data_IF_581354702891
#
_entry.id   IF_581354702891
#
_cell.length_a   1.000
_cell.length_b   1.000
_cell.length_c   1.000
_cell.angle_alpha   90.00
_cell.angle_beta   90.00
_cell.angle_gamma   90.00
#
_symmetry.space_group_name_H-M   'P 1'
#
loop_
_entity.id
_entity.type
_entity.pdbx_description
1 polymer ?
#
# COMPACT_ATOMS: atom_id res chain seq x y z
N UNK A 1 7.10 -65.32 -22.40
CA UNK A 1 5.85 -65.58 -21.40
C UNK A 1 4.98 -64.09 -21.29
N UNK A 2 3.96 -63.39 -21.82
CA UNK A 2 2.86 -62.74 -22.07
C UNK A 2 3.26 -61.56 -20.83
N UNK A 3 2.59 -60.29 -20.56
CA UNK A 3 1.36 -59.90 -20.70
C UNK A 3 1.00 -58.98 -20.24
N UNK A 4 0.11 -57.90 -20.72
CA UNK A 4 -0.75 -57.28 -19.99
C UNK A 4 -0.81 -56.03 -19.08
N UNK A 5 -0.69 -54.54 -20.04
CA UNK A 5 -0.82 -53.49 -19.93
C UNK A 5 -2.23 -53.66 -18.75
N UNK A 6 -2.10 -52.08 -18.18
CA UNK A 6 -3.26 -51.38 -17.76
C UNK A 6 -3.40 -50.22 -18.10
N UNK A 7 -3.54 -49.39 -18.93
CA UNK A 7 -4.51 -48.58 -18.55
C UNK A 7 -5.21 -47.49 -17.78
N UNK A 8 -4.80 -46.39 -17.32
CA UNK A 8 -5.75 -45.79 -16.37
C UNK A 8 -5.64 -44.09 -17.10
N UNK A 9 -6.16 -43.89 -17.95
CA UNK A 9 -6.80 -42.77 -17.98
C UNK A 9 -7.59 -42.17 -16.60
N UNK A 10 -7.41 -40.96 -16.16
CA UNK A 10 -7.71 -40.52 -14.87
C UNK A 10 -7.84 -38.84 -15.56
N UNK A 11 -8.61 -38.21 -16.94
CA UNK A 11 -8.73 -36.80 -16.87
C UNK A 11 -9.59 -36.83 -15.27
N UNK A 12 -9.20 -35.11 -14.85
CA UNK A 12 -9.49 -34.91 -13.51
C UNK A 12 -9.63 -33.69 -14.52
N UNK A 13 -10.50 -33.00 -14.51
CA UNK A 13 -11.56 -31.77 -14.99
C UNK A 13 -11.28 -31.19 -13.57
N UNK A 14 -10.94 -29.84 -13.16
CA UNK A 14 -11.62 -28.78 -12.59
C UNK A 14 -12.06 -28.51 -11.20
N UNK A 15 -11.30 -28.03 -10.20
CA UNK A 15 -11.88 -27.22 -9.39
C UNK A 15 -10.92 -25.52 -9.45
N UNK A 16 -11.52 -25.04 -10.14
CA UNK A 16 -11.03 -23.58 -10.11
C UNK A 16 -11.70 -22.88 -9.05
N UNK A 17 -11.54 -22.67 -7.93
CA UNK A 17 -11.59 -21.97 -6.81
C UNK A 17 -10.76 -20.94 -5.50
N UNK A 18 -10.19 -20.90 -6.49
CA UNK A 18 -9.32 -19.41 -5.61
C UNK A 18 -10.20 -18.10 -5.53
N UNK A 19 -10.51 -18.30 -4.25
CA UNK A 19 -11.19 -16.76 -3.70
C UNK A 19 -10.19 -15.87 -4.09
N UNK A 20 -10.49 -14.97 -5.00
CA UNK A 20 -10.20 -13.61 -5.15
C UNK A 20 -10.65 -12.49 -4.35
N UNK A 21 -9.62 -12.37 -3.36
CA UNK A 21 -9.92 -11.13 -2.24
C UNK A 21 -10.08 -9.93 -2.71
N UNK A 22 -11.79 -9.66 -3.08
CA UNK A 22 -12.11 -8.51 -3.83
C UNK A 22 -11.63 -7.79 -2.08
N UNK A 23 -10.78 -6.99 -2.42
CA UNK A 23 -11.07 -5.83 -1.24
C UNK A 23 -11.54 -4.49 -1.67
N UNK A 24 -12.58 -4.47 -1.34
CA UNK A 24 -13.19 -2.95 -1.55
C UNK A 24 -12.75 -1.41 -1.64
N UNK A 25 -12.91 -1.03 -2.83
CA UNK A 25 -12.58 0.98 -2.91
C UNK A 25 -12.91 1.56 -1.29
N UNK A 26 -11.59 1.52 -0.73
CA UNK A 26 -12.02 2.26 0.84
C UNK A 26 -13.52 3.25 0.78
N UNK A 27 -13.74 3.46 2.09
CA UNK A 27 -14.57 4.41 2.66
C UNK A 27 -13.93 5.75 2.33
N UNK A 28 -14.51 6.72 1.55
CA UNK A 28 -14.03 8.36 1.10
C UNK A 28 -14.26 9.27 2.80
N UNK A 29 -13.09 8.43 3.70
CA UNK A 29 -13.34 9.77 5.05
C UNK A 29 -11.66 10.21 4.99
N UNK A 30 -11.41 10.84 4.60
CA UNK A 30 -10.62 11.68 5.36
C UNK A 30 -10.05 13.24 4.52
N UNK A 31 -10.22 14.22 5.19
CA UNK A 31 -10.84 15.58 4.81
C UNK A 31 -9.46 15.95 4.46
N UNK A 32 -9.60 17.08 2.71
CA UNK A 32 -8.69 17.67 2.19
C UNK A 32 -8.54 18.83 3.10
N UNK A 33 -7.15 19.62 3.50
CA UNK A 33 -6.82 20.64 3.97
C UNK A 33 -6.98 21.87 2.82
N UNK A 34 -7.91 22.59 3.30
CA UNK A 34 -8.48 24.08 2.39
C UNK A 34 -7.36 25.11 2.69
N UNK A 35 -6.48 25.70 1.71
CA UNK A 35 -5.90 26.25 1.52
C UNK A 35 -6.52 27.79 1.06
N UNK A 36 -6.63 28.25 2.04
CA UNK A 36 -6.55 30.27 1.79
C UNK A 36 -5.58 30.73 1.11
N UNK A 37 -5.70 30.78 -0.49
CA UNK A 37 -4.66 31.75 -1.08
C UNK A 37 -5.03 33.01 -0.70
N UNK A 38 -3.57 34.06 -1.16
CA UNK A 38 -3.99 35.64 -1.68
C UNK A 38 -2.81 35.59 -2.73
N UNK A 39 -4.14 36.69 -3.49
CA UNK A 39 -3.01 37.56 -4.46
C UNK A 39 -1.97 37.08 -6.00
N UNK A 40 -2.65 37.09 -6.68
CA UNK A 40 -2.45 37.86 -7.75
C UNK A 40 -1.48 38.98 -7.91
N UNK A 41 -0.83 38.71 -9.10
CA UNK A 41 0.15 39.90 -9.67
C UNK A 41 -0.20 39.22 -10.94
N UNK A 42 -0.85 40.29 -11.83
CA UNK A 42 -0.77 40.63 -13.37
C UNK A 42 0.50 41.17 -13.65
N UNK A 43 1.14 40.46 -14.48
CA UNK A 43 1.79 41.70 -16.13
C UNK A 43 1.85 40.86 -17.30
N UNK A 44 1.15 41.35 -18.43
CA UNK A 44 1.08 40.86 -19.65
C UNK A 44 1.94 41.43 -20.49
N UNK A 45 1.85 41.15 -21.75
CA UNK A 45 2.52 41.18 -22.76
C UNK A 45 1.40 40.49 -24.14
N UNK A 46 0.61 41.59 -24.39
CA UNK A 46 0.13 41.14 -26.09
C UNK A 46 0.70 41.24 -27.36
N UNK A 47 0.94 40.55 -28.09
CA UNK A 47 0.63 40.78 -29.59
C UNK A 47 0.42 39.59 -30.52
N UNK A 48 -0.63 39.49 -31.08
CA UNK A 48 -1.45 39.99 -32.25
C UNK A 48 -0.74 39.15 -33.40
N UNK A 49 -1.14 38.66 -34.17
CA UNK A 49 -2.76 38.16 -35.28
C UNK A 49 -2.06 37.82 -37.01
N UNK A 50 -2.48 36.42 -37.02
CA UNK A 50 -2.52 36.33 -38.53
C UNK A 50 -3.82 35.50 -38.70
N UNK A 51 -4.94 36.46 -39.43
CA UNK A 51 -6.40 34.97 -39.86
C UNK A 51 -5.88 34.23 -40.74
N UNK A 52 -6.55 33.19 -41.32
CA UNK A 52 -7.00 32.52 -42.00
C UNK A 52 -7.84 31.56 -42.29
N UNK A 53 -9.12 31.65 -42.29
CA UNK A 53 -10.10 30.86 -42.96
C UNK A 53 -9.91 30.54 -43.98
N UNK A 54 -10.63 29.11 -44.42
CA UNK A 54 -11.43 28.78 -45.51
C UNK A 54 -12.19 27.45 -44.92
N UNK A 55 -13.60 27.60 -45.54
CA UNK A 55 -15.09 26.84 -45.59
C UNK A 55 -14.35 25.50 -46.42
N UNK A 56 -15.00 23.94 -45.73
CA UNK A 56 -15.88 23.29 -47.05
C UNK A 56 -17.03 22.99 -46.42
N UNK A 57 -18.35 23.00 -46.59
CA UNK A 57 -19.41 22.70 -46.29
C UNK A 57 -19.03 20.96 -46.76
N UNK A 58 -19.52 19.99 -46.01
CA UNK A 58 -20.20 18.74 -46.73
C UNK A 58 -21.13 18.05 -45.73
N UNK A 59 -22.69 17.97 -46.13
CA UNK A 59 -23.78 17.07 -45.43
C UNK A 59 -23.72 15.94 -45.85
N UNK A 60 -24.21 14.95 -44.67
CA UNK A 60 -25.14 14.24 -44.38
C UNK A 60 -23.82 12.42 -44.59
N UNK A 61 -24.33 11.30 -44.60
CA UNK A 61 -26.03 10.96 -44.14
C UNK A 61 -25.62 10.42 -42.53
N UNK A 62 -26.64 10.36 -42.03
CA UNK A 62 -27.29 9.38 -40.79
C UNK A 62 -26.30 7.77 -40.49
N UNK A 63 -25.98 7.83 -39.49
CA UNK A 63 -25.89 6.54 -38.82
C UNK A 63 -27.08 5.47 -37.92
N UNK A 64 -27.68 4.52 -38.87
CA UNK A 64 -28.48 4.06 -38.60
C UNK A 64 -29.12 3.36 -37.01
N UNK A 65 -30.38 3.63 -36.70
CA UNK A 65 -30.74 3.01 -35.31
C UNK A 65 -30.31 1.79 -35.11
N UNK A 66 -29.88 1.67 -34.13
CA UNK A 66 -29.68 0.59 -33.34
C UNK A 66 -30.11 0.26 -32.00
N UNK A 67 -31.19 -0.61 -31.80
CA UNK A 67 -32.57 -0.75 -30.78
C UNK A 67 -32.20 -1.55 -29.39
N UNK A 68 -32.10 -0.40 -28.52
CA UNK A 68 -31.55 -1.09 -27.03
C UNK A 68 -32.29 -2.42 -27.02
N UNK A 69 -32.14 -3.56 -26.09
CA UNK A 69 -32.68 -4.53 -25.65
C UNK A 69 -33.15 -3.82 -24.16
N UNK A 70 -34.93 -4.38 -24.42
CA UNK A 70 -35.60 -3.88 -23.44
C UNK A 70 -35.31 -4.53 -22.47
N UNK A 71 -34.74 -4.20 -21.16
CA UNK A 71 -34.54 -5.07 -19.74
C UNK A 71 -35.82 -4.80 -18.97
N UNK A 72 -36.29 -6.12 -19.51
CA UNK A 72 -36.96 -6.66 -18.29
C UNK A 72 -36.89 -6.51 -16.49
N UNK A 73 -37.47 -6.07 -15.78
CA UNK A 73 -37.47 -5.97 -14.65
C UNK A 73 -37.79 -7.19 -13.43
N UNK A 74 -36.96 -7.82 -13.29
CA UNK A 74 -37.36 -8.88 -12.42
C UNK A 74 -37.78 -8.66 -11.05
N UNK A 75 -39.13 -9.53 -10.56
CA UNK A 75 -39.56 -9.01 -9.37
C UNK A 75 -38.71 -9.61 -8.09
N UNK A 76 -39.05 -8.53 -7.31
CA UNK A 76 -38.36 -8.60 -5.98
C UNK A 76 -38.55 -9.99 -4.95
N UNK A 77 -37.67 -10.84 -4.33
CA UNK A 77 -38.98 -11.57 -3.41
C UNK A 77 -39.67 -10.99 -2.56
N UNK A 78 -40.82 -11.04 -1.96
CA UNK A 78 -41.51 -10.94 -0.85
C UNK A 78 -41.11 -11.39 0.23
N UNK A 79 -40.70 -10.11 1.38
CA UNK A 79 -40.81 -10.52 2.68
C UNK A 79 -41.22 -11.74 3.39
N UNK A 80 -41.04 -12.59 3.86
CA UNK A 80 -41.53 -13.38 4.96
C UNK A 80 -41.85 -12.62 6.20
N UNK A 81 -42.97 -13.08 6.66
CA UNK A 81 -43.52 -12.61 7.96
C UNK A 81 -42.48 -12.87 8.92
N UNK A 82 -42.14 -11.68 10.24
CA UNK A 82 -41.68 -11.78 11.20
C UNK A 82 -42.32 -12.92 12.31
N UNK A 83 -41.48 -13.52 12.83
CA UNK A 83 -42.19 -14.42 13.88
C UNK A 83 -41.61 -13.50 14.98
N UNK A 84 -42.54 -13.31 15.82
CA UNK A 84 -42.02 -12.91 17.43
C UNK A 84 -41.38 -13.70 17.90
N UNK A 85 -40.25 -13.58 19.11
CA UNK A 85 -39.58 -14.37 19.88
C UNK A 85 -39.26 -13.53 20.93
N UNK A 86 -40.12 -14.26 21.73
CA UNK A 86 -40.07 -13.71 23.30
C UNK A 86 -38.92 -13.38 23.98
N UNK A 87 -38.85 -12.19 24.85
CA UNK A 87 -37.98 -11.40 24.86
C UNK A 87 -38.37 -12.04 26.88
N UNK A 88 -37.95 -13.12 27.34
CA UNK A 88 -37.47 -13.71 28.66
C UNK A 88 -36.76 -14.41 28.83
N UNK A 89 -35.42 -14.30 28.47
CA UNK A 89 -34.57 -15.09 29.56
C UNK A 89 -33.40 -14.51 29.68
N UNK A 90 -33.12 -13.59 30.80
CA UNK A 90 -32.23 -13.74 31.60
C UNK A 90 -30.83 -14.36 31.13
N UNK A 91 -30.19 -12.85 31.30
CA UNK A 91 -29.03 -12.80 31.99
C UNK A 91 -27.85 -13.93 32.37
N UNK A 92 -27.06 -14.60 31.46
CA UNK A 92 -25.54 -15.11 31.63
C UNK A 92 -24.86 -15.00 30.30
N UNK A 93 -24.53 -14.11 29.96
CA UNK A 93 -22.96 -13.66 28.78
C UNK A 93 -21.82 -13.90 29.99
N UNK A 94 -22.10 -15.17 29.91
CA UNK A 94 -20.52 -15.83 29.98
C UNK A 94 -19.39 -14.59 29.63
N UNK A 95 -18.70 -13.95 30.43
CA UNK A 95 -17.19 -13.42 30.78
C UNK A 95 -16.43 -14.85 30.00
N UNK A 96 -16.51 -14.71 28.35
CA UNK A 96 -15.18 -15.55 27.76
C UNK A 96 -14.16 -14.52 28.00
N UNK A 97 -13.17 -15.29 28.02
CA UNK A 97 -12.49 -14.55 28.72
C UNK A 97 -11.35 -13.96 27.44
N UNK A 98 -11.71 -12.28 27.34
CA UNK A 98 -10.73 -12.24 25.98
C UNK A 98 -9.40 -12.81 26.20
N UNK A 99 -9.43 -13.55 24.66
CA UNK A 99 -8.23 -14.56 24.14
C UNK A 99 -6.47 -13.46 24.69
N UNK A 100 -5.51 -13.62 25.12
CA UNK A 100 -4.45 -12.83 25.43
C UNK A 100 -4.11 -12.80 24.20
N UNK A 101 -3.80 -11.32 23.75
CA UNK A 101 -3.04 -11.07 22.42
C UNK A 101 -1.88 -12.49 21.99
N UNK A 102 -1.86 -12.93 21.09
CA UNK A 102 -0.88 -14.05 20.87
C UNK A 102 0.08 -12.89 20.66
N UNK A 103 1.30 -13.57 21.13
CA UNK A 103 2.59 -12.92 21.81
C UNK A 103 3.44 -12.37 20.37
N UNK A 104 4.15 -11.33 20.18
CA UNK A 104 4.82 -10.92 18.98
C UNK A 104 5.85 -11.65 18.11
N UNK A 105 6.24 -12.26 17.44
CA UNK A 105 6.78 -13.49 16.57
C UNK A 105 8.62 -13.19 16.81
N UNK A 106 8.90 -12.25 17.93
CA UNK A 106 10.10 -11.31 17.70
C UNK A 106 10.79 -12.12 18.74
N UNK A 107 12.24 -12.39 18.38
CA UNK A 107 13.64 -12.61 19.76
C UNK A 107 13.61 -11.31 20.46
N UNK A 108 14.21 -11.02 21.57
CA UNK A 108 14.72 -10.01 22.29
C UNK A 108 16.48 -9.42 21.11
N UNK A 109 16.95 -9.77 20.72
CA UNK A 109 17.87 -9.61 19.75
C UNK A 109 16.81 -8.39 18.49
N UNK A 110 16.05 -9.28 18.03
CA UNK A 110 15.21 -8.66 16.98
C UNK A 110 14.23 -7.77 17.43
N UNK A 111 13.58 -7.40 18.66
CA UNK A 111 12.67 -6.85 19.03
C UNK A 111 14.17 -5.16 19.60
N UNK A 112 15.15 -5.64 19.84
CA UNK A 112 16.08 -4.45 19.60
C UNK A 112 16.24 -4.00 18.58
N UNK A 113 16.69 -4.60 17.44
CA UNK A 113 16.85 -3.69 15.93
C UNK A 113 15.66 -2.94 15.40
N UNK A 114 14.31 -3.78 16.02
CA UNK A 114 13.13 -3.20 15.54
C UNK A 114 13.16 -1.63 16.41
N UNK A 115 13.36 -1.83 17.42
CA UNK A 115 13.50 -0.64 18.14
C UNK A 115 14.17 0.67 17.84
N UNK A 116 15.69 0.11 17.52
CA UNK A 116 16.62 0.77 17.11
C UNK A 116 16.03 1.72 16.08
N UNK A 117 15.64 1.63 15.42
CA UNK A 117 14.93 2.78 13.96
C UNK A 117 13.60 3.23 14.26
N UNK A 118 12.70 3.19 15.07
CA UNK A 118 11.10 3.71 14.89
C UNK A 118 11.68 4.76 15.13
N UNK A 119 12.13 5.78 15.52
CA UNK A 119 12.20 7.38 15.62
C UNK A 119 12.44 7.47 13.77
N UNK A 120 13.05 6.57 12.84
CA UNK A 120 13.12 7.00 12.17
C UNK A 120 12.49 6.80 10.87
N UNK A 121 11.89 5.32 11.39
CA UNK A 121 10.36 4.60 10.08
C UNK A 121 9.46 5.73 10.53
N UNK A 122 9.18 6.12 11.62
CA UNK A 122 8.10 7.36 11.96
C UNK A 122 8.17 9.21 11.29
N UNK A 123 9.46 9.24 11.07
CA UNK A 123 10.29 10.43 10.35
C UNK A 123 9.62 10.02 9.04
N UNK A 124 10.13 9.08 8.44
CA UNK A 124 9.85 8.53 7.07
C UNK A 124 8.49 8.28 6.50
N UNK A 125 7.69 7.64 7.71
CA UNK A 125 6.28 7.95 7.39
C UNK A 125 5.31 8.86 7.31
N UNK A 126 5.92 9.61 7.86
CA UNK A 126 5.17 10.78 8.06
C UNK A 126 5.84 11.88 6.85
N UNK A 127 6.80 12.06 6.61
CA UNK A 127 7.59 12.85 5.36
C UNK A 127 7.04 12.27 4.10
N UNK A 128 6.53 10.85 3.83
CA UNK A 128 6.34 10.45 2.50
C UNK A 128 4.80 9.46 2.46
N UNK A 129 4.12 9.73 3.57
CA UNK A 129 2.64 9.58 3.89
C UNK A 129 2.39 8.27 3.87
N UNK A 130 3.73 7.42 4.40
CA UNK A 130 3.36 5.87 4.40
C UNK A 130 3.25 5.08 5.52
N UNK A 131 1.90 4.09 5.62
CA UNK A 131 1.83 3.23 6.90
C UNK A 131 3.22 2.95 7.30
N UNK A 132 3.24 3.96 8.60
CA UNK A 132 4.72 2.84 9.70
C UNK A 132 4.90 1.39 9.77
N UNK A 133 3.80 1.11 10.02
CA UNK A 133 3.53 -0.46 9.94
C UNK A 133 3.88 -1.12 8.49
N UNK A 134 3.46 -0.83 7.54
CA UNK A 134 4.01 -1.47 6.12
C UNK A 134 5.31 -1.08 5.85
N UNK A 135 5.77 0.00 6.15
CA UNK A 135 7.49 0.26 6.24
C UNK A 135 8.49 -0.79 6.92
N UNK A 136 7.91 -1.20 8.59
CA UNK A 136 8.52 -1.88 9.79
C UNK A 136 8.21 -3.75 8.85
N UNK A 137 6.92 -3.71 8.08
CA UNK A 137 6.74 -5.06 7.36
C UNK A 137 7.51 -4.94 6.30
N UNK A 138 7.73 -4.03 5.65
CA UNK A 138 8.58 -4.25 4.25
C UNK A 138 10.34 -4.23 4.70
N UNK A 139 10.98 -3.59 5.42
CA UNK A 139 12.20 -3.52 6.48
C UNK A 139 12.81 -5.48 7.35
N UNK A 140 11.66 -5.60 7.70
CA UNK A 140 10.97 -7.31 8.42
C UNK A 140 11.66 -8.17 7.03
N UNK A 141 11.09 -8.20 6.21
CA UNK A 141 11.06 -9.20 4.83
C UNK A 141 12.25 -8.76 4.55
N UNK A 142 12.84 -7.64 3.84
CA UNK A 142 13.98 -7.81 3.11
C UNK A 142 15.59 -7.84 3.77
N UNK A 143 15.59 -7.34 5.24
CA UNK A 143 16.81 -7.14 6.11
C UNK A 143 16.48 -8.06 7.81
N UNK A 144 15.21 -8.17 8.15
CA UNK A 144 15.28 -8.86 9.29
C UNK A 144 15.61 -7.50 10.39
N UNK A 145 15.81 -6.73 9.93
CA UNK A 145 15.96 -5.26 10.55
C UNK A 145 17.89 -5.07 10.12
N UNK A 146 18.24 -5.74 9.88
CA UNK A 146 20.30 -6.06 9.91
C UNK A 146 20.30 -4.56 9.01
N UNK A 147 21.10 -3.80 9.37
CA UNK A 147 21.71 -2.05 9.17
C UNK A 147 22.60 -2.68 7.51
N UNK A 148 23.22 -3.70 7.88
CA UNK A 148 24.50 -3.67 6.74
C UNK A 148 23.66 -4.85 6.20
N UNK A 149 22.82 -5.31 5.94
CA UNK A 149 22.25 -6.48 5.42
C UNK A 149 22.92 -6.17 3.64
N UNK A 150 23.34 -7.55 2.91
CA UNK A 150 23.63 -7.52 1.60
C UNK A 150 23.32 -8.62 1.14
N UNK A 151 22.14 -8.31 0.03
CA UNK A 151 20.96 -8.97 -0.90
C UNK A 151 22.59 -9.69 -1.81
N UNK A 152 22.03 -11.19 -2.35
CA UNK A 152 22.92 -11.57 -3.17
C UNK A 152 23.04 -10.86 -4.89
N UNK A 153 22.10 -10.02 -4.76
CA UNK A 153 21.80 -9.66 -6.19
C UNK A 153 22.34 -7.62 -6.05
N UNK A 154 23.48 -7.84 -4.85
CA UNK A 154 23.96 -6.52 -4.46
C UNK A 154 23.08 -4.84 -3.86
N UNK A 155 21.49 -5.68 -3.49
CA UNK A 155 20.46 -5.16 -2.40
C UNK A 155 20.96 -4.41 -1.30
N UNK A 156 21.05 -3.29 -0.63
CA UNK A 156 21.72 -2.87 0.27
C UNK A 156 21.04 -2.23 1.15
N UNK A 157 21.34 -2.18 2.72
CA UNK A 157 20.78 -1.50 3.90
C UNK A 157 19.32 -2.56 4.30
N UNK A 158 18.70 -1.70 5.00
CA UNK A 158 17.64 -2.24 5.98
C UNK A 158 16.13 -2.59 4.75
N UNK A 159 15.83 -1.53 3.87
CA UNK A 159 14.63 -1.62 2.91
C UNK A 159 15.38 -2.07 1.78
N UNK A 160 16.70 -3.19 1.77
CA UNK A 160 17.26 -3.93 0.33
C UNK A 160 17.62 -3.04 -0.96
N UNK A 161 18.03 -1.85 -0.63
CA UNK A 161 18.05 -0.76 -1.87
C UNK A 161 18.88 -1.42 -2.73
N UNK A 162 18.61 -1.55 -4.32
CA UNK A 162 19.41 -2.02 -5.27
C UNK A 162 20.45 -0.21 -5.57
N UNK A 163 22.17 -0.47 -5.91
CA UNK A 163 22.73 0.54 -5.82
C UNK A 163 22.23 1.39 -6.89
N UNK A 164 21.56 1.45 -7.90
CA UNK A 164 21.30 2.37 -8.99
C UNK A 164 19.40 2.61 -8.50
N UNK A 165 18.97 2.45 -7.98
CA UNK A 165 17.64 2.89 -7.37
C UNK A 165 18.00 3.80 -6.10
N UNK A 166 18.78 3.28 -5.44
CA UNK A 166 19.48 3.79 -3.67
C UNK A 166 20.41 5.20 -4.71
N UNK A 167 20.78 5.10 -5.87
CA UNK A 167 20.87 6.42 -6.48
C UNK A 167 20.24 7.64 -6.96
N UNK A 168 19.24 7.39 -7.48
CA UNK A 168 17.94 7.75 -8.00
C UNK A 168 17.42 8.22 -6.76
N UNK A 169 16.84 7.71 -5.55
CA UNK A 169 16.54 8.13 -4.48
C UNK A 169 17.22 9.15 -3.97
N UNK A 170 18.33 9.17 -3.59
CA UNK A 170 19.12 9.71 -2.69
C UNK A 170 19.11 11.56 -4.05
N UNK A 171 19.04 11.13 -5.47
CA UNK A 171 18.48 12.84 -5.85
C UNK A 171 17.45 13.23 -6.27
N UNK A 172 16.62 12.48 -5.65
CA UNK A 172 15.00 12.99 -5.06
C UNK A 172 14.84 13.31 -4.03
N UNK A 173 15.58 12.73 -2.59
CA UNK A 173 15.69 13.72 -1.07
C UNK A 173 16.84 14.39 -1.51
N UNK A 174 17.70 14.91 -2.25
CA UNK A 174 18.68 16.10 -2.10
C UNK A 174 19.87 15.36 -1.21
N UNK A 175 19.57 14.50 -1.02
CA UNK A 175 20.70 13.74 0.16
C UNK A 175 21.96 12.84 -0.93
N UNK A 176 23.08 13.07 -0.06
CA UNK A 176 24.23 12.03 -0.37
C UNK A 176 23.62 10.50 -0.06
N UNK A 177 24.05 9.74 -1.35
CA UNK A 177 23.72 8.09 -1.38
C UNK A 177 24.28 7.64 -0.12
N UNK A 178 23.72 6.97 1.13
CA UNK A 178 24.15 6.50 1.86
C UNK A 178 23.90 4.73 2.25
N UNK A 179 23.72 3.69 1.63
CA UNK A 179 22.65 2.97 1.70
C UNK A 179 22.95 1.98 2.88
N UNK A 180 24.30 1.89 3.93
CA UNK A 180 24.10 1.49 4.95
C UNK A 180 23.87 2.30 6.01
N UNK A 181 23.70 3.87 6.04
CA UNK A 181 22.91 4.36 7.18
C UNK A 181 21.45 4.14 7.11
N UNK A 182 21.05 3.97 8.23
CA UNK A 182 19.39 4.25 8.81
C UNK A 182 18.87 5.13 8.15
N UNK A 183 19.07 6.21 8.37
CA UNK A 183 18.53 7.67 7.63
C UNK A 183 18.19 7.55 6.39
N UNK A 184 19.51 7.55 5.59
CA UNK A 184 19.67 7.65 4.43
C UNK A 184 18.50 6.15 3.97
N UNK A 185 18.57 5.05 4.07
CA UNK A 185 18.24 3.86 3.34
C UNK A 185 16.44 3.87 3.76
N UNK A 186 16.24 4.20 4.82
CA UNK A 186 14.55 3.99 5.51
C UNK A 186 13.84 5.24 4.64
N UNK A 187 14.58 6.63 4.38
CA UNK A 187 13.74 7.40 3.82
C UNK A 187 13.65 7.35 2.88
N UNK A 188 14.75 6.83 1.74
CA UNK A 188 15.35 6.10 0.32
C UNK A 188 14.22 5.18 0.18
N UNK A 189 13.98 3.98 0.96
CA UNK A 189 13.39 2.63 0.38
C UNK A 189 11.51 3.36 1.02
N UNK A 190 11.48 4.05 1.60
CA UNK A 190 9.85 4.58 1.69
C UNK A 190 9.70 5.71 1.01
N UNK A 191 10.62 6.10 0.42
CA UNK A 191 9.68 7.44 -0.99
C UNK A 191 9.60 6.43 -1.95
N UNK A 192 10.50 5.46 -2.09
CA UNK A 192 10.21 4.69 -2.91
C UNK A 192 8.82 4.11 -3.27
N UNK A 193 8.76 3.37 -2.17
CA UNK A 193 7.61 2.84 -1.74
C UNK A 193 5.79 3.63 -2.13
N UNK A 194 6.10 5.00 -1.85
CA UNK A 194 4.91 6.09 -1.80
C UNK A 194 4.94 6.50 -3.03
N UNK A 195 6.36 6.10 -4.06
CA UNK A 195 5.90 6.66 -5.62
C UNK A 195 4.98 5.38 -6.07
N UNK A 196 5.22 4.47 -5.60
CA UNK A 196 5.06 3.12 -6.00
C UNK A 196 3.17 2.69 -5.86
N UNK A 197 2.76 3.24 -4.39
CA UNK A 197 1.44 3.42 -3.99
C UNK A 197 0.73 4.37 -4.70
N UNK A 198 1.47 5.54 -5.13
CA UNK A 198 0.99 6.57 -6.32
C UNK A 198 0.41 6.20 -7.72
N UNK A 199 1.52 5.26 -8.47
CA UNK A 199 1.66 4.75 -9.15
C UNK A 199 0.34 3.75 -9.42
N UNK A 200 0.20 2.76 -8.55
CA UNK A 200 -0.90 1.80 -8.65
C UNK A 200 -2.16 2.40 -7.63
N UNK A 201 -2.28 3.39 -7.47
CA UNK A 201 -3.70 4.20 -6.79
C UNK A 201 -3.85 3.35 -5.92
N UNK A 202 -2.59 3.54 -4.71
CA UNK A 202 -2.92 3.02 -3.43
C UNK A 202 -3.22 1.35 -3.36
N UNK A 203 -2.84 0.66 -3.99
CA UNK A 203 -2.68 -0.55 -4.22
C UNK A 203 -1.56 -0.73 -3.72
N UNK A 204 -2.07 -1.58 -2.99
CA UNK A 204 -0.84 -1.77 -2.09
C UNK A 204 0.12 -3.13 -2.33
N UNK A 205 -1.20 -4.15 -2.98
CA UNK A 205 -0.19 -5.48 -3.57
C UNK A 205 0.63 -5.33 -4.78
N UNK A 206 0.59 -4.22 -5.72
CA UNK A 206 0.92 -4.25 -6.76
C UNK A 206 2.08 -3.31 -6.25
N UNK A 207 1.93 -2.00 -5.08
CA UNK A 207 3.22 -1.72 -4.91
C UNK A 207 4.12 -2.36 -4.32
N UNK A 208 3.60 -3.21 -3.80
CA UNK A 208 5.01 -4.27 -3.64
C UNK A 208 5.59 -5.24 -4.19
N UNK A 209 4.69 -5.29 -5.37
CA UNK A 209 5.18 -6.33 -6.48
C UNK A 209 6.70 -5.40 -6.72
N UNK A 210 5.85 -4.39 -7.55
CA UNK A 210 6.99 -2.61 -7.95
C UNK A 210 7.54 -2.43 -7.73
N UNK A 211 7.88 -2.92 -6.06
CA UNK A 211 9.28 -2.55 -5.06
C UNK A 211 9.98 -3.85 -4.98
N UNK A 212 9.61 -5.27 -5.70
CA UNK A 212 10.35 -6.27 -5.54
C UNK A 212 10.90 -6.71 -6.97
N UNK A 213 10.42 -6.15 -8.00
CA UNK A 213 10.25 -6.28 -9.55
C UNK A 213 11.05 -5.03 -10.36
N UNK A 214 10.29 -3.90 -9.62
CA UNK A 214 10.39 -2.58 -10.36
C UNK A 214 9.02 -2.43 -10.55
N UNK A 215 8.76 -1.07 -10.74
CA UNK A 215 7.29 -0.67 -10.98
C UNK A 215 7.23 -0.58 -12.66
N UNK A 216 8.06 -0.70 -13.47
CA UNK A 216 7.83 -0.47 -14.97
C UNK A 216 7.76 -1.88 -15.43
N UNK A 217 8.19 -2.94 -14.44
CA UNK A 217 7.84 -4.37 -15.14
C UNK A 217 6.29 -4.72 -14.52
N UNK A 218 6.16 -4.24 -13.78
CA UNK A 218 4.26 -4.72 -12.76
C UNK A 218 3.37 -4.15 -13.78
N UNK A 219 3.97 -2.76 -14.61
CA UNK A 219 2.95 -1.85 -15.34
C UNK A 219 2.64 -2.92 -16.61
N UNK A 220 3.82 -3.17 -16.51
CA UNK A 220 3.59 -4.47 -17.98
C UNK A 220 2.43 -5.71 -17.58
N UNK A 221 2.62 -6.67 -16.71
CA UNK A 221 1.59 -7.25 -16.26
C UNK A 221 0.59 -7.09 -16.36
N UNK A 222 0.09 -5.66 -15.22
CA UNK A 222 -1.32 -5.15 -14.94
C UNK A 222 -1.74 -4.50 -16.49
N UNK A 223 -1.49 -4.46 -17.43
CA UNK A 223 -1.37 -3.69 -18.56
C UNK A 223 -1.76 -4.98 -19.79
N UNK A 224 -0.74 -6.43 -19.53
CA UNK A 224 -1.79 -7.37 -20.51
C UNK A 224 -2.40 -8.40 -19.66
N UNK A 225 -2.92 -7.93 -18.33
CA UNK A 225 -3.81 -8.63 -17.57
C UNK A 225 -3.02 -10.27 -16.88
N UNK A 226 -1.42 -10.11 -17.16
CA UNK A 226 -0.86 -10.95 -16.64
C UNK A 226 -0.84 -11.83 -15.43
N UNK A 227 -1.01 -12.45 -15.01
CA UNK A 227 -0.86 -13.02 -13.32
C UNK A 227 0.47 -12.49 -12.92
N UNK A 228 0.77 -12.47 -11.60
CA UNK A 228 2.07 -11.27 -10.91
C UNK A 228 2.75 -13.47 -10.72
N UNK A 229 4.09 -13.25 -10.56
CA UNK A 229 5.24 -14.54 -10.39
C UNK A 229 4.99 -15.00 -9.24
N UNK A 230 4.83 -16.51 -8.75
CA UNK A 230 4.75 -16.92 -7.85
C UNK A 230 5.27 -16.39 -6.60
N UNK A 231 6.60 -16.29 -7.05
CA UNK A 231 7.77 -15.52 -6.36
C UNK A 231 7.27 -13.97 -5.72
N UNK A 232 6.65 -13.10 -6.43
CA UNK A 232 5.94 -11.97 -5.87
C UNK A 232 5.32 -11.60 -5.18
N UNK A 233 4.51 -12.86 -5.78
CA UNK A 233 2.69 -13.46 -4.68
C UNK A 233 3.29 -13.81 -3.56
N UNK A 234 4.29 -14.26 -3.25
CA UNK A 234 4.92 -15.08 -1.95
C UNK A 234 5.49 -13.56 -1.06
N UNK A 235 6.55 -12.77 -1.47
CA UNK A 235 6.78 -11.72 -1.34
C UNK A 235 5.80 -11.25 -0.78
N UNK A 236 4.61 -10.76 -1.27
CA UNK A 236 3.36 -9.79 -1.34
C UNK A 236 2.60 -10.52 0.35
N UNK A 237 2.49 -11.62 0.38
CA UNK A 237 2.08 -12.57 1.10
C UNK A 237 2.80 -12.40 2.45
N UNK A 238 4.51 -12.56 2.49
CA UNK A 238 5.32 -12.42 3.22
C UNK A 238 4.75 -11.34 4.85
N UNK A 239 4.83 -10.27 3.32
CA UNK A 239 4.93 -8.76 3.89
C UNK A 239 3.74 -7.95 4.54
N UNK A 240 2.23 -8.86 3.95
CA UNK A 240 1.39 -8.52 4.50
C UNK A 240 1.06 -9.61 5.83
N UNK A 241 1.60 -10.54 6.35
CA UNK A 241 1.65 -11.46 7.30
C UNK A 241 2.09 -10.40 8.56
N UNK A 242 3.42 -9.97 7.74
CA UNK A 242 4.31 -8.91 8.58
C UNK A 242 3.95 -7.56 8.90
N UNK A 243 2.94 -6.69 8.37
CA UNK A 243 2.42 -6.04 8.27
C UNK A 243 1.28 -6.21 9.72
N UNK A 244 0.74 -7.39 9.78
CA UNK A 244 -0.35 -7.66 10.52
C UNK A 244 0.27 -7.80 11.62
N UNK A 245 1.52 -8.33 12.25
CA UNK A 245 2.25 -8.30 13.46
C UNK A 245 2.42 -7.07 14.05
N UNK A 246 3.02 -5.29 12.66
CA UNK A 246 3.36 -4.35 13.24
C UNK A 246 2.18 -3.52 13.60
N UNK A 247 0.75 -3.67 12.81
CA UNK A 247 0.01 -3.12 13.37
C UNK A 247 -0.31 -2.94 14.77
N UNK A 248 0.01 -4.19 15.30
CA UNK A 248 -0.38 -4.73 16.67
C UNK A 248 0.87 -4.02 17.87
N UNK A 249 1.82 -3.65 17.25
CA UNK A 249 2.73 -2.91 17.93
C UNK A 249 2.81 -1.48 18.36
N UNK A 250 2.74 -1.14 19.65
CA UNK A 250 2.33 0.55 19.87
C UNK A 250 3.47 0.97 18.94
N UNK A 251 2.98 2.73 18.64
CA UNK A 251 3.90 3.26 18.03
C UNK A 251 4.74 3.86 18.42
N UNK A 252 6.05 3.87 18.06
CA UNK A 252 6.69 4.42 19.09
C UNK A 252 6.63 5.45 19.82
N UNK A 253 7.45 5.66 21.67
CA UNK A 253 6.98 6.76 22.18
C UNK A 253 7.76 8.14 21.51
N UNK A 254 6.69 8.66 21.00
CA UNK A 254 6.87 10.10 20.22
C UNK A 254 7.44 11.10 21.57
N UNK A 255 8.64 11.39 21.12
CA UNK A 255 9.08 12.04 22.31
C UNK A 255 8.97 13.53 22.20
N UNK A 256 7.48 13.57 23.03
CA UNK A 256 6.67 14.79 23.76
C UNK A 256 8.12 15.35 24.18
N UNK A 257 8.84 16.34 23.33
CA UNK A 257 9.50 17.49 24.12
C UNK A 257 9.03 17.90 25.63
N UNK A 258 9.78 17.47 26.25
CA UNK A 258 9.35 17.66 27.84
C UNK A 258 9.84 19.12 27.86
N UNK A 259 8.72 20.08 27.52
CA UNK A 259 8.99 21.45 27.79
C UNK A 259 9.24 21.60 29.24
N UNK A 260 10.62 21.97 29.13
CA UNK A 260 10.78 22.50 30.90
C UNK A 260 10.43 23.60 31.21
N UNK A 261 9.83 23.36 32.31
CA UNK A 261 8.91 24.78 32.87
C UNK A 261 10.33 25.55 32.77
N UNK A 262 9.94 27.08 32.62
CA UNK A 262 11.09 28.07 33.21
C UNK A 262 10.94 27.94 34.18
N UNK A 263 12.20 27.80 34.99
CA UNK A 263 11.77 28.17 36.71
C UNK A 263 11.79 29.72 36.76
N UNK A 264 11.18 29.91 36.86
CA UNK A 264 10.60 31.49 37.11
C UNK A 264 11.91 32.51 38.12
N UNK A 265 12.26 33.73 37.75
CA UNK A 265 13.23 34.63 37.95
C UNK A 265 12.51 35.22 39.73
N UNK A 266 12.86 34.22 40.04
CA UNK A 266 12.90 35.12 41.56
C UNK A 266 14.01 36.26 41.75
N UNK A 267 13.51 37.95 41.43
CA UNK A 267 14.22 38.73 41.89
C UNK A 267 14.02 39.30 43.20
N UNK A 268 15.28 38.79 44.43
CA UNK A 268 15.39 39.76 45.34
C UNK A 268 15.34 41.22 45.46
N UNK A 269 14.82 41.83 46.48
CA UNK A 269 14.81 43.67 46.80
C UNK A 269 16.22 44.19 46.65
#
# INVERSE_FOLDING_TARGET
MSGARRSVDRAARVDERSPLVSFARRPRWWPPPTWIAPGLVLLGLAVACATGSRANDTSAPSPASSSAPKLTPTPAPTPTPLAEVDVDAAAAEASAPTPEPEPLPFDDEQLARIMAVQSIVAAAAAEHEVDPALINALIWVESKFQRRARGPAGAQGLMQLMPKTAGAMAKRLGRKRNSYDPDFNIHAGTLLLSRLLDRFEGDVGLALAGYNRGGGTVSKWVATGAPLPEGVQGFIARVLEAHAWFERMPPAPTTRTSARPRAGSASPR
#
